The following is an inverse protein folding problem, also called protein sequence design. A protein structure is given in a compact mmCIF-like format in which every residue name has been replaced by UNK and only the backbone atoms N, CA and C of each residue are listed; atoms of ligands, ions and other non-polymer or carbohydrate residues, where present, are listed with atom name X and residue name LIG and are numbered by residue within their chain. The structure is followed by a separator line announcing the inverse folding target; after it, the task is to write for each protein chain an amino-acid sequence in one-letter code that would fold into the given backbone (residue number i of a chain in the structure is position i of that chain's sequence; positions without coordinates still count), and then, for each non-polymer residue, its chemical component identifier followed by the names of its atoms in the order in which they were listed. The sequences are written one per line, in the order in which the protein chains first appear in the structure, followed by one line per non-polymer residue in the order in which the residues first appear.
data_IF_070239021512
#
_entry.id   IF_070239021512
#
_cell.length_a   1.000
_cell.length_b   1.000
_cell.length_c   1.000
_cell.angle_alpha   90.00
_cell.angle_beta   90.00
_cell.angle_gamma   90.00
#
_symmetry.space_group_name_H-M   'P 1'
#
loop_
_entity.id
_entity.type
_entity.pdbx_description
1 polymer ?
#
# COMPACT_ATOMS: atom_id res chain seq x y z
N UNK A 1 -0.35 9.29 -12.65
CA UNK A 1 -1.33 8.84 -12.23
C UNK A 1 -2.23 8.75 -10.60
N UNK A 2 -1.40 9.62 -9.60
CA UNK A 2 -1.81 10.33 -8.31
C UNK A 2 -1.75 11.72 -8.52
N UNK A 3 -3.16 12.36 -8.49
CA UNK A 3 -2.31 13.93 -8.06
C UNK A 3 -3.51 14.60 -7.02
N UNK A 4 -2.87 15.19 -5.84
CA UNK A 4 -3.43 15.77 -4.45
C UNK A 4 -3.48 17.28 -4.81
N UNK A 5 -4.31 17.99 -4.83
CA UNK A 5 -4.67 19.73 -4.66
C UNK A 5 -5.10 20.31 -3.76
N UNK A 6 -4.13 20.73 -2.56
CA UNK A 6 -4.92 21.39 -1.60
C UNK A 6 -5.49 20.23 -0.50
N UNK A 7 -5.32 19.07 -0.42
CA UNK A 7 -5.61 18.34 0.54
C UNK A 7 -5.80 18.43 1.66
N UNK A 8 -6.34 18.25 2.38
CA UNK A 8 -6.74 18.55 3.84
C UNK A 8 -7.69 17.35 4.10
N UNK A 9 -6.99 16.83 5.48
CA UNK A 9 -7.82 15.66 6.07
C UNK A 9 -7.85 15.84 7.98
N UNK A 10 -9.52 16.05 7.98
CA UNK A 10 -9.83 16.70 9.66
C UNK A 10 -10.28 15.57 10.25
N UNK A 11 -9.92 14.91 11.12
CA UNK A 11 -10.48 14.11 11.84
C UNK A 11 -11.22 14.74 13.52
N UNK A 12 -12.24 14.26 13.89
CA UNK A 12 -13.62 15.12 14.78
C UNK A 12 -12.87 14.08 16.11
N UNK A 13 -12.32 14.58 17.21
CA UNK A 13 -11.92 14.02 18.51
C UNK A 13 -13.02 14.51 19.54
N UNK A 14 -14.05 14.26 19.89
CA UNK A 14 -14.90 15.33 20.91
C UNK A 14 -15.23 16.37 20.41
N UNK A 15 -14.95 17.59 20.78
CA UNK A 15 -15.01 18.96 20.66
C UNK A 15 -13.64 19.71 20.07
N UNK A 16 -12.82 18.59 19.88
CA UNK A 16 -11.54 19.44 19.38
C UNK A 16 -11.43 18.54 17.53
N UNK A 17 -10.74 19.15 16.71
CA UNK A 17 -10.79 19.05 15.23
C UNK A 17 -9.15 18.57 15.34
N UNK A 18 -8.41 17.22 14.98
CA UNK A 18 -7.10 17.23 14.42
C UNK A 18 -7.28 17.15 12.95
N UNK A 19 -6.30 17.66 12.73
CA UNK A 19 -6.24 17.99 11.62
C UNK A 19 -4.83 17.45 10.80
N UNK A 20 -5.45 16.33 10.24
CA UNK A 20 -3.82 15.56 9.50
C UNK A 20 -3.28 15.79 8.50
N UNK A 21 -3.95 16.38 7.69
CA UNK A 21 -3.07 17.03 6.50
C UNK A 21 -3.88 18.45 6.14
N UNK A 22 -2.71 19.56 6.18
CA UNK A 22 -3.12 20.47 6.25
C UNK A 22 -2.86 21.68 4.43
N UNK A 23 -3.42 20.49 3.37
CA UNK A 23 -3.35 21.66 2.54
C UNK A 23 -2.06 20.64 1.33
N UNK A 24 -1.90 19.16 1.29
CA UNK A 24 -1.10 18.89 0.83
C UNK A 24 -1.22 18.88 -0.94
N UNK A 25 -0.19 19.38 -1.83
CA UNK A 25 0.10 19.42 -2.78
C UNK A 25 0.78 18.24 -3.34
N UNK A 26 0.66 16.95 -4.35
CA UNK A 26 1.39 16.15 -4.36
C UNK A 26 0.47 15.51 -6.14
N UNK A 27 2.02 15.13 -6.57
CA UNK A 27 2.18 14.26 -7.74
C UNK A 27 2.79 12.96 -7.97
N UNK A 28 1.85 11.98 -7.96
CA UNK A 28 3.12 10.70 -8.13
C UNK A 28 2.31 10.19 -9.62
N UNK A 29 3.25 9.71 -10.17
CA UNK A 29 3.02 9.14 -11.97
C UNK A 29 3.36 8.06 -12.22
N UNK A 30 3.27 7.23 -13.07
CA UNK A 30 3.32 5.93 -13.01
C UNK A 30 4.79 5.69 -12.94
N UNK A 31 5.15 4.25 -12.79
CA UNK A 31 6.33 3.56 -12.38
C UNK A 31 7.34 4.40 -11.80
N UNK A 32 6.59 4.87 -10.88
CA UNK A 32 8.03 5.65 -9.74
C UNK A 32 7.86 4.47 -9.00
N UNK A 33 8.75 4.46 -7.89
CA UNK A 33 9.14 4.06 -6.52
C UNK A 33 9.53 5.02 -5.57
N UNK A 34 8.70 5.40 -4.84
CA UNK A 34 8.54 6.60 -3.67
C UNK A 34 8.22 6.33 -2.15
N UNK A 35 8.81 7.09 -1.17
CA UNK A 35 8.89 6.69 0.09
C UNK A 35 8.52 7.82 0.54
N UNK A 36 7.49 7.79 1.63
CA UNK A 36 6.95 9.12 2.49
C UNK A 36 7.17 8.75 3.55
N UNK A 37 8.13 9.81 4.38
CA UNK A 37 8.88 9.58 5.50
C UNK A 37 8.30 10.82 6.62
N UNK A 38 9.03 10.61 7.59
CA UNK A 38 8.72 11.68 8.43
C UNK A 38 8.38 10.75 9.91
N UNK A 39 8.23 11.97 10.95
CA UNK A 39 8.23 11.26 12.00
C UNK A 39 6.73 10.92 12.66
N UNK A 40 6.81 10.20 13.66
CA UNK A 40 5.46 9.62 14.16
C UNK A 40 4.46 10.93 14.19
N UNK A 41 3.25 10.77 13.44
CA UNK A 41 2.17 11.99 14.09
C UNK A 41 1.93 12.81 12.63
N UNK A 42 3.28 12.84 12.06
CA UNK A 42 3.31 13.71 10.74
C UNK A 42 2.25 13.95 9.71
N UNK A 43 1.47 12.13 9.72
CA UNK A 43 0.32 12.63 8.34
C UNK A 43 0.33 11.38 7.74
N UNK A 44 1.59 10.60 7.50
CA UNK A 44 1.85 9.70 6.37
C UNK A 44 0.89 8.53 6.01
N UNK A 45 0.72 8.06 6.89
CA UNK A 45 -0.49 6.84 7.59
C UNK A 45 -1.69 7.66 6.71
N UNK A 46 -2.27 8.97 7.06
CA UNK A 46 -3.58 9.62 6.69
C UNK A 46 -2.92 9.95 5.04
N UNK A 47 -2.11 10.57 4.85
CA UNK A 47 -1.60 10.71 3.29
C UNK A 47 -1.80 9.33 2.30
N UNK A 48 -1.32 8.70 2.90
CA UNK A 48 -1.51 7.30 2.11
C UNK A 48 -3.09 6.59 2.40
N UNK A 49 -3.51 6.79 3.15
CA UNK A 49 -5.25 6.11 3.21
C UNK A 49 -6.23 7.40 2.10
N UNK A 50 -6.05 8.41 1.81
CA UNK A 50 -6.19 9.19 1.15
C UNK A 50 -5.92 8.72 -0.53
N UNK A 51 -4.26 8.72 -0.95
CA UNK A 51 -4.07 8.47 -2.00
C UNK A 51 -4.26 6.63 -2.27
N UNK A 52 -4.89 5.97 -1.38
CA UNK A 52 -5.48 4.33 -1.47
C UNK A 52 -6.84 4.52 -1.79
N UNK A 53 -7.67 5.84 -1.54
CA UNK A 53 -9.03 6.08 -1.64
C UNK A 53 -9.75 5.37 -0.20
N UNK A 54 -8.74 5.25 1.22
CA UNK A 54 -9.73 4.25 1.72
C UNK A 54 -10.16 5.59 2.58
N UNK A 55 -9.57 6.62 2.50
CA UNK A 55 -10.07 7.99 3.20
C UNK A 55 -10.39 8.92 2.38
N UNK A 56 -11.64 9.82 2.31
CA UNK A 56 -11.80 10.89 1.48
C UNK A 56 -11.26 12.19 2.07
N UNK A 57 -10.84 13.26 1.03
CA UNK A 57 -10.04 14.34 1.85
C UNK A 57 -11.22 15.29 2.41
N UNK A 58 -11.06 15.70 3.52
CA UNK A 58 -11.86 16.95 4.25
C UNK A 58 -12.21 17.95 3.06
N UNK A 59 -11.42 18.59 2.11
CA UNK A 59 -11.29 19.25 1.68
C UNK A 59 -9.94 19.29 0.52
N UNK A 60 -10.19 19.84 -0.55
CA UNK A 60 -9.59 20.07 -1.72
C UNK A 60 -9.44 19.20 -2.64
N UNK A 61 -9.03 18.31 -3.53
CA UNK A 61 -8.83 17.26 -4.86
C UNK A 61 -8.12 15.96 -4.41
N UNK A 62 -8.19 14.92 -4.30
CA UNK A 62 -7.50 13.17 -4.66
C UNK A 62 -8.18 12.95 -5.95
N UNK A 63 -7.09 12.92 -6.62
CA UNK A 63 -7.65 12.39 -8.01
C UNK A 63 -6.62 11.20 -8.33
N UNK A 64 -7.56 10.14 -8.81
CA UNK A 64 -6.63 9.10 -9.22
C UNK A 64 -6.91 8.40 -10.50
N UNK A 65 -6.39 8.60 -11.28
CA UNK A 65 -5.87 8.00 -13.39
C UNK A 65 -6.99 9.12 -13.75
N UNK A 66 -6.96 10.94 -13.03
CA UNK A 66 -8.05 11.64 -13.52
C UNK A 66 -9.27 12.11 -12.80
N UNK A 67 -9.38 10.80 -12.02
CA UNK A 67 -10.76 10.53 -11.33
C UNK A 67 -11.02 11.27 -9.76
N UNK A 68 -11.60 12.33 -9.47
CA UNK A 68 -11.41 12.80 -8.59
C UNK A 68 -12.04 11.98 -7.40
N UNK A 69 -11.19 11.08 -6.53
CA UNK A 69 -11.91 10.07 -5.27
C UNK A 69 -12.52 11.14 -4.21
N UNK A 70 -12.90 12.25 -4.15
CA UNK A 70 -13.74 12.63 -3.08
C UNK A 70 -15.39 12.72 -3.32
N UNK A 71 -15.69 12.67 -5.15
CA UNK A 71 -16.89 12.77 -5.59
C UNK A 71 -17.60 11.21 -6.32
N UNK A 72 -16.65 10.52 -5.77
CA UNK A 72 -17.15 8.72 -6.20
C UNK A 72 -17.96 8.19 -5.09
N UNK A 73 -18.79 7.37 -5.30
CA UNK A 73 -19.48 6.88 -4.29
C UNK A 73 -18.89 5.78 -3.80
N UNK A 74 -19.36 5.23 -2.83
CA UNK A 74 -18.46 3.95 -1.90
C UNK A 74 -18.06 2.91 -2.31
N UNK A 75 -18.87 2.18 -2.94
CA UNK A 75 -18.53 0.74 -4.28
C UNK A 75 -17.58 1.56 -5.22
N UNK A 76 -17.82 2.79 -5.75
CA UNK A 76 -16.69 3.34 -6.95
C UNK A 76 -15.40 3.54 -6.24
N UNK A 77 -15.21 3.78 -5.05
CA UNK A 77 -13.98 3.47 -4.39
C UNK A 77 -13.43 2.04 -3.91
N UNK A 78 -14.82 1.57 -3.72
CA UNK A 78 -14.07 -0.35 -3.21
C UNK A 78 -13.79 -1.03 -4.43
N UNK A 79 -14.42 -0.53 -5.82
CA UNK A 79 -14.17 -1.02 -7.39
C UNK A 79 -12.39 -0.54 -7.57
N UNK A 80 -11.70 0.72 -7.29
CA UNK A 80 -10.65 1.39 -7.89
C UNK A 80 -10.08 0.55 -6.48
N UNK A 81 -9.97 0.31 -5.37
CA UNK A 81 -9.17 -0.21 -4.25
C UNK A 81 -9.09 -1.84 -4.39
N UNK A 82 -10.14 -2.44 -4.91
CA UNK A 82 -10.01 -3.87 -5.36
C UNK A 82 -9.09 -4.15 -6.81
N UNK A 83 -9.10 -3.31 -7.48
CA UNK A 83 -8.90 -3.46 -8.99
C UNK A 83 -7.41 -2.86 -9.74
N UNK A 84 -6.98 -1.93 -8.55
CA UNK A 84 -5.84 -0.65 -8.72
C UNK A 84 -5.04 -0.43 -7.73
N UNK A 85 -5.42 -0.94 -6.88
CA UNK A 85 -4.30 -0.54 -5.39
C UNK A 85 -4.02 -1.97 -4.68
N UNK A 86 -3.11 -1.85 -4.59
CA UNK A 86 -2.47 -3.39 -3.53
C UNK A 86 -1.99 -3.00 -2.40
N UNK A 87 -2.47 -3.11 -1.45
CA UNK A 87 -2.03 -2.41 -0.24
C UNK A 87 -1.13 -3.79 0.91
N UNK A 88 0.04 -3.20 1.42
CA UNK A 88 0.57 -4.08 2.36
C UNK A 88 0.70 -2.94 3.64
N UNK A 89 0.36 -4.01 4.29
CA UNK A 89 0.23 -3.09 5.66
C UNK A 89 1.48 -4.05 6.89
N UNK A 90 2.06 -3.37 8.04
CA UNK A 90 3.18 -3.88 9.13
C UNK A 90 2.31 -4.98 9.78
N UNK A 91 1.21 -4.71 10.08
CA UNK A 91 0.35 -6.05 11.02
C UNK A 91 -0.20 -7.02 9.79
N UNK A 92 0.37 -7.05 8.82
CA UNK A 92 -0.29 -8.14 7.62
C UNK A 92 -1.78 -8.25 7.18
N UNK A 93 -2.40 -8.20 8.65
CA UNK A 93 -3.67 -8.52 8.41
C UNK A 93 -4.31 -9.65 7.20
N UNK A 94 -3.94 -10.98 8.06
CA UNK A 94 -4.00 -12.06 7.26
C UNK A 94 -5.73 -12.38 8.25
N UNK A 95 -6.37 -13.29 7.44
CA UNK A 95 -7.67 -13.92 7.73
C UNK A 95 -6.75 -15.12 8.76
N UNK A 96 -6.73 -15.14 10.04
CA UNK A 96 -6.27 -16.02 11.16
C UNK A 96 -6.79 -17.92 10.84
N UNK A 97 -8.07 -17.71 10.17
CA UNK A 97 -8.59 -19.07 10.33
C UNK A 97 -8.63 -19.73 9.04
N UNK A 98 -7.92 -18.92 7.87
CA UNK A 98 -7.78 -19.03 6.45
C UNK A 98 -6.56 -19.69 6.18
N UNK A 99 -5.89 -20.59 5.19
CA UNK A 99 -5.02 -20.53 4.32
C UNK A 99 -4.21 -19.84 3.75
N UNK A 100 -3.04 -19.75 3.38
CA UNK A 100 -2.18 -18.83 2.52
C UNK A 100 -3.22 -18.18 1.51
N UNK A 101 -3.61 -19.86 0.49
CA UNK A 101 -4.36 -19.51 -0.33
C UNK A 101 -5.33 -18.68 -0.77
N UNK A 102 -6.21 -19.10 0.86
CA UNK A 102 -7.58 -18.46 0.59
C UNK A 102 -7.06 -17.11 1.09
N UNK A 103 -6.57 -16.06 1.86
CA UNK A 103 -6.10 -15.25 1.83
C UNK A 103 -5.52 -14.20 0.72
N UNK A 104 -5.55 -15.31 -0.36
CA UNK A 104 -4.48 -14.50 -1.54
C UNK A 104 -6.22 -14.43 -2.20
N UNK A 105 -6.90 -15.32 -2.28
CA UNK A 105 -7.68 -15.42 -3.18
C UNK A 105 -9.50 -14.20 -2.83
N UNK A 106 -9.20 -13.72 -1.74
CA UNK A 106 -9.59 -13.27 -0.88
C UNK A 106 -10.20 -11.76 -1.89
N UNK A 107 -9.12 -10.86 -2.98
CA UNK A 107 -9.35 -9.94 -3.41
C UNK A 107 -10.23 -10.51 -4.99
N UNK A 108 -9.37 -11.34 -5.38
CA UNK A 108 -10.37 -12.09 -6.83
C UNK A 108 -11.47 -12.56 -6.70
N UNK A 109 -12.31 -13.13 -5.22
CA UNK A 109 -13.63 -12.92 -4.78
C UNK A 109 -14.27 -11.79 -5.06
N UNK A 110 -14.18 -11.09 -4.41
CA UNK A 110 -14.51 -9.66 -4.63
C UNK A 110 -14.39 -8.79 -6.18
N UNK A 111 -13.74 -9.66 -6.88
CA UNK A 111 -13.57 -9.42 -8.25
C UNK A 111 -14.60 -9.38 -9.18
N UNK A 112 -15.29 -10.99 -8.74
CA UNK A 112 -16.21 -11.54 -8.94
C UNK A 112 -15.16 -12.72 -9.68
N UNK A 113 -14.17 -12.76 -9.80
CA UNK A 113 -13.72 -14.57 -10.05
C UNK A 113 -13.86 -15.54 -9.82
N UNK A 114 -14.25 -16.74 -10.81
CA UNK A 114 -14.27 -18.04 -10.75
C UNK A 114 -13.78 -18.34 -9.60
N UNK A 115 -14.20 -19.65 -8.89
CA UNK A 115 -13.64 -20.06 -7.78
C UNK A 115 -12.36 -21.17 -8.25
N UNK A 116 -12.14 -21.64 -9.54
CA UNK A 116 -11.03 -22.09 -10.40
C UNK A 116 -9.99 -21.60 -10.03
N UNK A 117 -10.22 -20.22 -10.90
CA UNK A 117 -9.42 -19.06 -11.80
C UNK A 117 -8.94 -18.46 -10.91
N UNK A 118 -9.64 -18.22 -9.87
CA UNK A 118 -8.81 -17.41 -8.80
C UNK A 118 -7.81 -18.12 -7.48
N UNK A 119 -8.19 -19.29 -7.70
CA UNK A 119 -7.11 -20.89 -7.08
C UNK A 119 -5.97 -20.99 -7.74
N UNK A 120 -6.54 -20.49 -9.33
CA UNK A 120 -4.30 -20.89 -9.70
C UNK A 120 -4.07 -19.69 -9.98
N UNK A 121 -4.84 -18.16 -9.56
CA UNK A 121 -4.25 -17.02 -9.86
C UNK A 121 -3.46 -16.91 -8.37
N UNK A 122 -4.02 -17.29 -7.54
CA UNK A 122 -3.35 -17.56 -5.91
C UNK A 122 -2.30 -17.94 -5.68
N UNK A 123 -2.32 -19.00 -6.52
CA UNK A 123 -1.03 -20.14 -6.22
C UNK A 123 -0.14 -19.49 -7.09
N UNK A 124 -0.25 -18.88 -8.29
CA UNK A 124 0.79 -18.11 -9.56
C UNK A 124 1.42 -17.20 -8.04
N UNK A 125 0.22 -16.18 -7.36
CA UNK A 125 0.95 -15.22 -6.44
C UNK A 125 1.98 -15.46 -5.24
N UNK A 126 1.56 -16.73 -4.51
CA UNK A 126 2.32 -17.44 -3.43
C UNK A 126 3.42 -18.01 -3.77
N UNK A 127 3.44 -18.58 -5.23
CA UNK A 127 5.09 -18.69 -6.26
C UNK A 127 6.04 -17.74 -6.00
N UNK A 128 5.38 -17.04 -7.14
CA UNK A 128 5.88 -15.48 -7.31
C UNK A 128 6.56 -15.09 -5.94
N UNK A 129 6.05 -14.91 -4.48
CA UNK A 129 6.88 -14.47 -3.31
C UNK A 129 7.70 -15.68 -2.74
N UNK A 130 8.01 -17.12 -2.99
CA UNK A 130 8.65 -18.16 -2.89
C UNK A 130 8.00 -19.10 -1.96
N UNK A 131 6.26 -19.12 -1.68
CA UNK A 131 5.31 -19.62 -0.56
C UNK A 131 4.73 -20.54 -1.66
N UNK A 132 5.04 -21.22 -2.48
CA UNK A 132 4.01 -22.24 -3.23
C UNK A 132 3.93 -23.70 -2.34
N UNK A 133 4.64 -24.17 -1.70
CA UNK A 133 4.35 -25.47 -0.81
C UNK A 133 3.83 -24.76 0.57
N UNK A 134 4.00 -23.53 1.03
CA UNK A 134 3.09 -22.54 2.04
C UNK A 134 1.39 -22.36 1.71
N UNK A 135 0.89 -22.84 0.93
CA UNK A 135 -0.24 -22.42 0.11
C UNK A 135 -1.38 -22.84 1.38
N UNK A 136 -0.73 -24.23 1.34
CA UNK A 136 -2.61 -24.40 2.23
C UNK A 136 -1.99 -24.29 4.29
N UNK A 137 -0.84 -23.72 4.56
CA UNK A 137 -0.44 -22.79 5.76
C UNK A 137 -1.64 -22.25 6.35
N UNK A 138 -2.03 -21.80 7.68
CA UNK A 138 -2.56 -20.64 8.00
C UNK A 138 -1.28 -20.04 9.12
N UNK A 139 -2.32 -18.54 8.87
CA UNK A 139 -1.33 -17.47 9.44
C UNK A 139 0.02 -17.96 10.95
N UNK A 140 -1.07 -18.89 11.94
CA UNK A 140 -0.48 -19.12 12.42
C UNK A 140 1.20 -20.20 12.74
N UNK A 141 1.19 -20.91 11.76
CA UNK A 141 2.05 -21.67 11.09
C UNK A 141 2.93 -20.99 10.10
N UNK A 142 3.29 -19.62 9.40
CA UNK A 142 4.06 -19.06 9.18
C UNK A 142 4.39 -18.72 10.01
N UNK A 143 6.41 -17.96 9.65
CA UNK A 143 7.14 -16.95 10.42
C UNK A 143 6.46 -15.43 10.02
N UNK A 144 6.97 -14.35 10.77
CA UNK A 144 6.75 -12.89 10.50
C UNK A 144 6.97 -12.56 8.79
N UNK A 145 7.95 -13.12 8.39
CA UNK A 145 8.40 -13.00 7.07
C UNK A 145 7.96 -13.96 5.93
N UNK A 146 6.97 -14.97 5.93
CA UNK A 146 6.30 -15.71 5.10
C UNK A 146 4.88 -15.05 5.16
N UNK A 147 4.06 -14.63 6.32
CA UNK A 147 3.22 -13.67 6.42
C UNK A 147 2.98 -12.49 5.86
N UNK A 148 3.97 -11.48 5.79
CA UNK A 148 4.68 -10.52 5.07
C UNK A 148 4.45 -11.02 3.42
N UNK A 149 5.02 -11.73 3.29
CA UNK A 149 5.24 -12.56 1.62
C UNK A 149 3.35 -12.91 0.91
N UNK A 150 3.23 -13.33 1.94
CA UNK A 150 1.45 -13.91 1.95
C UNK A 150 0.92 -12.33 1.51
N UNK A 151 0.74 -11.47 2.47
CA UNK A 151 0.28 -9.66 2.49
C UNK A 151 0.40 -9.74 1.28
N UNK A 152 1.69 -9.69 0.99
CA UNK A 152 2.39 -9.37 -0.73
C UNK A 152 1.61 -9.66 -1.92
N UNK A 153 1.84 -11.15 -1.62
CA UNK A 153 1.27 -12.21 -2.85
C UNK A 153 -0.72 -11.90 -2.98
N UNK A 154 -1.63 -11.52 -1.59
CA UNK A 154 -2.52 -10.88 -1.57
C UNK A 154 -2.58 -9.68 -2.26
N UNK A 155 -1.65 -8.51 -2.48
CA UNK A 155 -2.05 -7.28 -2.48
C UNK A 155 -1.63 -7.42 -3.80
N UNK A 156 -0.86 -8.54 -4.71
CA UNK A 156 -0.78 -8.25 -6.02
C UNK A 156 -2.19 -9.21 -6.98
N UNK A 157 -2.74 -9.85 -6.37
CA UNK A 157 -3.74 -10.51 -6.74
C UNK A 157 -4.76 -10.37 -7.96
N UNK A 158 -4.75 -8.88 -8.04
CA UNK A 158 -5.42 -8.22 -9.18
C UNK A 158 -5.18 -7.79 -10.16
N UNK A 159 -3.50 -7.96 -10.14
CA UNK A 159 -2.32 -7.20 -10.75
C UNK A 159 -2.70 -5.75 -10.80
N UNK A 160 -2.77 -4.94 -9.19
CA UNK A 160 -2.62 -3.84 -9.32
C UNK A 160 -1.70 -3.32 -10.02
N UNK A 161 -2.22 -1.48 -10.50
CA UNK A 161 -1.05 -0.77 -10.95
C UNK A 161 0.20 0.07 -9.56
N UNK A 162 -0.92 0.21 -8.58
CA UNK A 162 -0.40 1.07 -7.38
C UNK A 162 -0.10 -0.06 -6.10
N UNK A 163 1.19 -0.09 -5.83
CA UNK A 163 1.05 -0.70 -4.63
C UNK A 163 1.53 0.22 -3.59
N UNK A 164 0.70 0.38 -2.44
CA UNK A 164 0.43 1.26 -1.02
C UNK A 164 1.17 0.10 0.35
N UNK A 165 2.56 0.29 0.70
CA UNK A 165 3.10 -0.21 1.88
C UNK A 165 2.73 0.85 2.86
N UNK A 166 2.66 0.29 3.79
CA UNK A 166 2.31 0.96 5.38
C UNK A 166 3.25 -0.01 6.25
N UNK A 167 4.27 0.72 6.55
CA UNK A 167 6.00 0.30 7.10
C UNK A 167 6.01 -1.34 7.01
N UNK A 168 6.09 -1.96 5.53
CA UNK A 168 6.11 -2.98 5.26
C UNK A 168 7.12 -4.23 5.73
N UNK A 169 8.54 -3.52 6.12
CA UNK A 169 9.38 -4.18 7.07
C UNK A 169 9.57 -4.07 8.60
N UNK A 170 8.58 -2.92 9.18
CA UNK A 170 8.59 -2.43 10.55
C UNK A 170 8.43 -3.89 11.35
N UNK A 171 8.10 -4.76 10.89
CA UNK A 171 7.95 -5.95 12.11
C UNK A 171 9.08 -7.36 11.60
N UNK A 172 9.88 -7.25 11.01
CA UNK A 172 10.65 -8.08 10.30
C UNK A 172 12.26 -7.78 10.61
N UNK A 173 12.95 -8.98 10.99
CA UNK A 173 14.55 -9.00 11.16
C UNK A 173 15.24 -8.36 10.01
N UNK A 174 16.64 -7.67 10.00
CA UNK A 174 16.79 -7.20 8.97
C UNK A 174 17.12 -7.72 7.59
N UNK A 175 17.47 -9.39 7.68
CA UNK A 175 17.56 -10.17 6.77
C UNK A 175 16.49 -10.06 5.58
N UNK A 176 15.51 -10.58 6.71
CA UNK A 176 14.13 -10.00 6.10
C UNK A 176 13.39 -9.38 5.31
N UNK A 177 13.70 -8.29 5.79
CA UNK A 177 13.63 -6.77 5.86
C UNK A 177 14.67 -6.78 4.30
N UNK A 178 15.55 -7.04 4.26
CA UNK A 178 15.94 -6.89 2.58
C UNK A 178 15.67 -7.57 0.97
N UNK A 179 14.82 -8.69 1.81
CA UNK A 179 14.52 -10.06 1.11
C UNK A 179 13.17 -9.09 0.65
N UNK A 180 12.56 -8.57 1.61
CA UNK A 180 11.32 -8.00 1.23
C UNK A 180 11.23 -6.56 0.35
N UNK A 181 12.40 -6.01 0.02
CA UNK A 181 13.02 -4.47 -0.19
C UNK A 181 13.06 -5.22 -1.71
N UNK A 182 14.02 -6.48 -1.90
CA UNK A 182 14.33 -6.90 -2.97
C UNK A 182 12.68 -7.13 -3.84
N UNK A 183 12.53 -7.61 -2.99
CA UNK A 183 10.70 -7.98 -4.12
C UNK A 183 9.78 -6.41 -4.21
N UNK A 184 10.21 -5.70 -3.61
CA UNK A 184 9.61 -4.78 -3.93
C UNK A 184 10.63 -3.95 -5.38
N UNK A 185 11.24 -3.76 -4.84
CA UNK A 185 12.09 -3.62 -6.92
C UNK A 185 11.68 -3.83 -7.76
N UNK A 186 12.04 -5.76 -7.44
CA UNK A 186 11.24 -6.47 -8.80
C UNK A 186 10.02 -6.32 -9.49
N UNK A 187 9.13 -5.73 -8.46
CA UNK A 187 7.85 -5.27 -8.22
C UNK A 187 7.89 -3.69 -9.56
N UNK A 188 9.07 -3.05 -9.07
CA UNK A 188 9.04 -1.93 -9.68
C UNK A 188 9.52 -1.93 -11.17
N UNK A 189 10.63 -2.74 -11.10
CA UNK A 189 11.33 -3.30 -12.64
C UNK A 189 10.12 -3.86 -13.61
N UNK A 190 9.61 -4.39 -13.19
CA UNK A 190 7.97 -5.32 -13.73
C UNK A 190 7.20 -3.96 -14.53
N UNK A 191 7.59 -2.58 -13.90
CA UNK A 191 6.40 -1.27 -14.34
C UNK A 191 5.35 -0.90 -13.43
N UNK A 192 5.78 -1.27 -11.98
CA UNK A 192 4.24 -1.08 -11.25
C UNK A 192 4.84 0.01 -10.04
N UNK A 193 3.83 1.19 -9.82
CA UNK A 193 3.88 1.69 -9.41
C UNK A 193 3.80 2.00 -7.71
N UNK A 194 5.18 2.42 -7.17
CA UNK A 194 4.86 1.48 -5.64
C UNK A 194 5.10 2.73 -4.52
N UNK A 195 4.60 3.10 -3.45
CA UNK A 195 4.54 4.31 -2.67
C UNK A 195 4.47 3.19 -1.37
N UNK A 196 5.87 3.36 -0.53
CA UNK A 196 5.59 3.17 0.98
C UNK A 196 6.28 4.21 1.63
N UNK A 197 5.19 4.09 2.87
CA UNK A 197 5.12 4.47 4.29
C UNK A 197 6.16 4.04 5.29
N UNK A 198 7.14 5.00 5.55
CA UNK A 198 7.99 4.68 6.51
C UNK A 198 8.94 5.22 7.42
N UNK A 199 9.35 5.25 8.58
CA UNK A 199 10.36 5.98 9.36
C UNK A 199 11.92 5.19 9.21
N UNK A 200 11.79 4.14 8.15
CA UNK A 200 13.22 3.67 8.20
C UNK A 200 13.82 4.42 6.94
N UNK A 201 15.38 4.96 7.47
CA UNK A 201 16.14 5.78 6.18
C UNK A 201 16.72 4.80 5.53
N UNK A 202 16.57 3.61 5.56
CA UNK A 202 17.41 2.57 4.56
C UNK A 202 16.41 2.31 3.48
N UNK A 203 15.08 2.53 3.63
CA UNK A 203 13.77 2.12 2.54
C UNK A 203 14.05 3.23 1.74
N UNK A 204 14.54 4.60 2.46
CA UNK A 204 14.45 6.33 1.21
C UNK A 204 15.45 5.99 1.01
N UNK A 205 16.43 5.42 1.02
CA UNK A 205 17.74 5.45 0.42
C UNK A 205 17.29 4.30 -1.05
N UNK A 206 16.78 3.52 -0.90
CA UNK A 206 16.77 2.89 -1.85
C UNK A 206 15.49 3.08 -2.72
N UNK A 207 14.77 4.05 -2.69
CA UNK A 207 13.75 4.66 -3.56
C UNK A 207 14.56 5.80 -4.42
N UNK A 208 13.63 6.00 -5.80
CA UNK A 208 14.20 6.98 -6.73
C UNK A 208 13.55 8.43 -6.25
N UNK A 209 12.69 8.19 -5.32
CA UNK A 209 11.97 9.58 -4.53
C UNK A 209 11.89 9.94 -3.14
N UNK A 210 12.18 10.10 -2.54
CA UNK A 210 11.38 10.99 -0.94
C UNK A 210 10.72 12.06 -0.59
N UNK A 211 9.78 11.79 0.01
CA UNK A 211 8.81 12.75 0.71
C UNK A 211 8.74 13.12 1.68
N UNK A 212 9.18 14.11 1.97
CA UNK A 212 9.25 13.92 3.68
C UNK A 212 7.86 15.18 4.04
N UNK A 213 7.41 14.03 5.00
CA UNK A 213 5.80 14.75 5.61
C UNK A 213 6.17 15.08 6.94
N UNK A 214 6.05 16.38 7.53
CA UNK A 214 5.64 17.00 8.61
C UNK A 214 4.75 17.77 9.04
N UNK A 215 4.32 17.91 10.09
CA UNK A 215 3.03 18.41 10.79
C UNK A 215 1.86 18.81 9.70
N UNK A 216 1.56 17.82 8.67
CA UNK A 216 0.84 17.34 7.85
C UNK A 216 0.71 18.32 6.66
N UNK A 217 2.02 18.11 6.19
CA UNK A 217 2.52 19.19 4.79
C UNK A 217 3.55 18.30 4.62
N UNK A 218 3.67 18.93 3.00
CA UNK A 218 4.88 17.96 2.57
C UNK A 218 6.39 19.28 3.00
N UNK A 219 7.26 19.02 3.76
CA UNK A 219 8.60 19.46 3.86
C UNK A 219 9.77 20.00 2.71
N UNK A 220 9.31 18.56 2.29
CA UNK A 220 10.79 18.04 1.43
C UNK A 220 10.02 17.28 -0.04
N UNK A 221 10.31 17.09 -1.19
CA UNK A 221 10.38 16.95 -2.13
C UNK A 221 11.58 16.16 -3.14
N UNK A 222 12.19 15.45 -1.98
CA UNK A 222 13.42 14.71 -2.93
C UNK A 222 13.89 13.34 -4.00
N UNK A 223 14.28 13.82 -4.95
CA UNK A 223 14.64 13.11 -6.56
C UNK A 223 15.70 11.97 -5.76
N UNK A 224 15.19 10.86 -5.44
CA UNK A 224 16.52 10.11 -4.87
C UNK A 224 18.03 10.06 -5.27
N UNK A 225 19.25 10.20 -4.97
CA UNK A 225 20.37 9.62 -5.51
C UNK A 225 20.54 8.18 -6.30
N UNK A 226 19.68 8.23 -7.37
CA UNK A 226 19.97 6.50 -7.86
C UNK A 226 21.74 6.04 -8.06
#
# INVERSE_FOLDING_TARGET
MIELKGVTKDYPMGEVVYRALRGVDLRIDEREFVAITGASGSGKSTLMHVIGALHRPTSGQALFDGRDLGALSREELARIRNAKIGFIFQQFFLLPRSTALVNVELPLAYAGVSRRERSEIARMCLERVGLAEHAHHRPTQLSGGQSQRVAIARGLANSPRLILGDEPTGNLDSKTSEEILALFHSLHDEGKTIVLVTHEQEIAQVTKREIVLKDGLIEEDRNGTA
#
